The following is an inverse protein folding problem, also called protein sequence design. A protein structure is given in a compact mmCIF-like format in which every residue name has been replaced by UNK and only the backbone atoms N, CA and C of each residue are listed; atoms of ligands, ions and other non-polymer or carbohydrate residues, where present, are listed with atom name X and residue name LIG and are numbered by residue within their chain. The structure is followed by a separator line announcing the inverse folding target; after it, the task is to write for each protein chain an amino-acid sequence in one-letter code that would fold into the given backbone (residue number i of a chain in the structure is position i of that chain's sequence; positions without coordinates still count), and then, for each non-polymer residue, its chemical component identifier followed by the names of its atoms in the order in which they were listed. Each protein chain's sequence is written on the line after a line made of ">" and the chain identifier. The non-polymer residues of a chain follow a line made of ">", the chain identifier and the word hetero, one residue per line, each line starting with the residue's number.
data_IF_901184260291
#
_entry.id   IF_901184260291
#
_cell.length_a   1.000
_cell.length_b   1.000
_cell.length_c   1.000
_cell.angle_alpha   90.00
_cell.angle_beta   90.00
_cell.angle_gamma   90.00
#
_symmetry.space_group_name_H-M   'P 1'
#
loop_
_entity.id
_entity.type
_entity.pdbx_description
1 polymer ?
#
# COMPACT_ATOMS: atom_id res chain seq x y z
N UNK A 1 18.07 -18.38 -2.35
CA UNK A 1 17.74 -17.29 -3.43
C UNK A 1 17.66 -15.79 -2.47
N UNK A 2 18.82 -15.27 -2.70
CA UNK A 2 19.14 -14.12 -1.87
C UNK A 2 18.13 -12.71 -2.64
N UNK A 3 18.14 -12.35 -1.83
CA UNK A 3 17.05 -11.30 -1.75
C UNK A 3 17.38 -10.03 -2.46
N UNK A 4 17.05 -9.52 -3.67
CA UNK A 4 18.00 -8.58 -4.30
C UNK A 4 17.70 -7.26 -4.09
N UNK A 5 17.06 -6.73 -3.00
CA UNK A 5 16.88 -5.60 -2.41
C UNK A 5 16.31 -5.85 -0.93
N UNK A 6 16.64 -4.93 0.10
CA UNK A 6 16.23 -4.92 1.17
C UNK A 6 16.23 -3.20 2.04
N UNK A 7 15.95 -3.51 3.18
CA UNK A 7 16.27 -1.82 3.74
C UNK A 7 17.30 -1.71 5.24
N UNK A 8 18.29 -2.31 4.09
CA UNK A 8 19.56 -2.47 4.92
C UNK A 8 20.95 -1.89 3.72
N UNK A 9 21.84 -2.81 3.95
CA UNK A 9 22.75 -2.35 2.67
C UNK A 9 22.54 -2.93 1.57
N UNK A 10 21.53 -2.94 1.24
CA UNK A 10 20.46 -2.64 0.21
C UNK A 10 19.59 -2.31 0.00
N UNK A 11 19.19 -0.80 0.51
CA UNK A 11 18.11 0.05 1.02
C UNK A 11 18.07 0.53 -0.03
N UNK A 12 16.64 1.70 0.17
CA UNK A 12 15.94 2.05 -1.04
C UNK A 12 17.49 3.72 -2.14
N UNK A 13 18.45 3.49 -1.42
CA UNK A 13 19.07 4.26 -2.05
C UNK A 13 20.04 3.78 -3.10
N UNK A 14 19.82 2.54 -3.20
CA UNK A 14 20.70 1.65 -4.04
C UNK A 14 19.84 1.23 -4.81
N UNK A 15 17.93 1.22 -4.99
CA UNK A 15 17.11 0.11 -5.82
C UNK A 15 16.90 0.77 -7.12
N UNK A 16 17.64 1.84 -7.24
CA UNK A 16 17.14 2.35 -8.55
C UNK A 16 18.62 1.47 -9.57
N UNK A 17 19.49 1.24 -8.92
CA UNK A 17 20.55 0.04 -9.47
C UNK A 17 20.32 -1.31 -9.77
N UNK A 18 19.12 -1.49 -8.92
CA UNK A 18 18.57 -2.71 -9.11
C UNK A 18 17.66 -3.16 -10.51
N UNK A 19 16.36 -1.93 -9.76
CA UNK A 19 15.38 -1.45 -11.08
C UNK A 19 15.37 0.29 -11.69
N UNK A 20 15.75 0.10 -12.97
CA UNK A 20 15.64 1.46 -13.28
C UNK A 20 14.45 2.06 -12.94
N UNK A 21 13.31 1.60 -12.97
CA UNK A 21 12.01 2.04 -12.76
C UNK A 21 11.98 2.98 -11.31
N UNK A 22 12.95 2.54 -9.91
CA UNK A 22 12.99 3.22 -8.97
C UNK A 22 13.83 5.06 -9.14
N UNK A 23 14.12 4.86 -10.18
CA UNK A 23 14.60 6.11 -10.56
C UNK A 23 13.60 6.94 -11.81
N UNK A 24 12.24 6.44 -12.00
CA UNK A 24 11.04 6.82 -12.54
C UNK A 24 10.91 8.39 -11.73
N UNK A 25 10.07 9.41 -12.71
CA UNK A 25 9.39 10.06 -12.19
C UNK A 25 8.16 10.57 -11.47
N UNK A 26 7.60 9.43 -11.30
CA UNK A 26 6.13 9.24 -10.29
C UNK A 26 6.70 8.08 -9.58
N UNK A 27 7.31 8.11 -8.70
CA UNK A 27 7.78 6.92 -7.40
C UNK A 27 6.79 7.49 -6.06
N UNK A 28 6.13 6.75 -5.73
CA UNK A 28 5.86 6.75 -3.63
C UNK A 28 7.10 6.23 -3.06
N UNK A 29 6.81 6.54 -1.62
CA UNK A 29 6.14 7.74 -1.03
C UNK A 29 6.06 9.15 -1.71
N UNK A 30 5.40 10.07 -0.84
CA UNK A 30 5.46 11.29 -1.44
C UNK A 30 5.17 11.90 0.09
N UNK A 31 5.91 13.54 0.08
CA UNK A 31 5.72 14.33 0.96
C UNK A 31 4.21 15.27 0.70
N UNK A 32 3.05 15.35 1.42
CA UNK A 32 1.90 15.96 1.06
C UNK A 32 2.08 17.18 1.63
N UNK A 33 2.83 18.28 1.03
CA UNK A 33 2.82 19.63 1.58
C UNK A 33 1.03 20.24 1.33
N UNK A 34 -0.02 20.16 2.52
CA UNK A 34 -1.15 20.41 2.29
C UNK A 34 -1.54 22.04 1.45
N UNK A 35 -0.57 23.29 2.04
CA UNK A 35 -0.53 24.46 0.87
C UNK A 35 -0.28 24.32 -0.33
N UNK A 36 0.09 23.32 -0.99
CA UNK A 36 0.55 23.33 -2.53
C UNK A 36 -0.19 22.14 -3.50
N UNK A 37 -1.80 21.40 -2.32
CA UNK A 37 -2.42 20.83 -3.22
C UNK A 37 -3.75 21.68 -3.40
N UNK A 38 -4.59 21.49 -4.39
CA UNK A 38 -6.09 21.45 -5.16
C UNK A 38 -6.42 20.95 -4.11
N UNK A 39 -7.88 21.82 -3.64
CA UNK A 39 -9.09 21.03 -3.42
C UNK A 39 -9.75 20.75 -4.24
N UNK A 40 -10.35 19.16 -4.63
CA UNK A 40 -11.15 18.76 -5.47
C UNK A 40 -12.09 18.11 -5.42
N UNK A 41 -13.37 17.95 -5.63
CA UNK A 41 -14.30 17.04 -5.13
C UNK A 41 -14.47 15.93 -5.74
N UNK A 42 -14.84 14.76 -5.12
CA UNK A 42 -15.04 13.10 -5.63
C UNK A 42 -15.92 12.51 -5.14
N UNK A 43 -17.00 11.82 -5.93
CA UNK A 43 -17.57 10.88 -5.55
C UNK A 43 -17.35 10.33 -4.47
N UNK A 44 -17.82 9.71 -3.32
CA UNK A 44 -17.26 9.14 -1.93
C UNK A 44 -17.23 7.62 -2.59
N UNK A 45 -16.35 7.00 -1.81
CA UNK A 45 -15.85 5.96 -2.18
C UNK A 45 -17.11 4.63 -1.29
N UNK A 46 -17.29 3.29 -2.32
CA UNK A 46 -18.30 3.09 -1.82
C UNK A 46 -17.68 1.84 -1.84
N UNK A 47 -17.67 1.08 -0.44
CA UNK A 47 -17.21 -0.55 -0.41
C UNK A 47 -18.19 -1.16 -0.24
N UNK A 48 -18.06 -2.12 -1.23
CA UNK A 48 -19.27 -3.64 -0.87
C UNK A 48 -19.19 -4.29 0.77
N UNK A 49 -20.65 -4.60 0.97
CA UNK A 49 -20.76 -5.22 1.72
C UNK A 49 -19.90 -6.18 2.54
N UNK A 50 -19.50 -6.73 1.93
CA UNK A 50 -18.31 -7.56 2.58
C UNK A 50 -17.37 -6.79 3.56
N UNK A 51 -17.10 -5.45 3.65
CA UNK A 51 -15.85 -4.26 3.96
C UNK A 51 -16.97 -4.60 6.06
N UNK A 52 -17.95 -5.19 5.88
CA UNK A 52 -18.55 -4.91 7.24
C UNK A 52 -18.97 -5.93 7.83
N UNK A 53 -18.25 -6.93 7.05
CA UNK A 53 -17.79 -8.01 8.20
C UNK A 53 -16.34 -8.82 8.34
N UNK A 54 -16.70 -9.34 9.27
CA UNK A 54 -15.42 -10.06 10.17
C UNK A 54 -14.90 -11.26 9.03
N UNK A 55 -13.58 -10.81 8.80
CA UNK A 55 -13.07 -11.71 7.57
C UNK A 55 -12.04 -12.56 8.73
N UNK A 56 -11.47 -13.64 8.26
CA UNK A 56 -10.21 -14.95 8.20
C UNK A 56 -9.27 -14.15 7.19
N UNK A 57 -7.64 -13.95 8.05
CA UNK A 57 -6.64 -13.40 6.95
C UNK A 57 -5.69 -14.60 7.49
N UNK A 58 -4.91 -15.24 6.33
CA UNK A 58 -3.11 -15.77 6.53
C UNK A 58 -2.70 -14.51 6.83
N UNK A 59 -1.89 -14.44 7.49
CA UNK A 59 -0.67 -13.06 7.86
C UNK A 59 0.38 -14.27 7.76
N UNK A 60 1.24 -13.98 7.01
CA UNK A 60 2.83 -14.33 6.37
C UNK A 60 4.34 -13.35 6.77
N UNK A 61 5.18 -13.44 7.31
CA UNK A 61 5.83 -12.28 7.19
C UNK A 61 7.03 -13.00 5.70
N UNK A 62 6.92 -11.79 5.05
CA UNK A 62 7.86 -12.31 3.83
C UNK A 62 9.18 -11.73 3.37
N UNK A 63 9.80 -11.27 5.25
CA UNK A 63 11.22 -11.05 5.33
C UNK A 63 11.10 -9.03 5.12
N UNK A 64 10.15 -9.00 4.68
CA UNK A 64 10.19 -7.36 4.43
C UNK A 64 9.38 -6.52 5.38
N UNK A 65 7.71 -7.40 5.06
CA UNK A 65 6.27 -6.46 6.26
C UNK A 65 5.76 -8.11 6.38
N UNK A 66 4.66 -7.82 7.40
CA UNK A 66 3.48 -8.57 7.19
C UNK A 66 2.63 -8.48 6.09
N UNK A 67 2.22 -9.53 5.44
CA UNK A 67 1.14 -9.87 4.72
C UNK A 67 0.06 -9.91 5.11
N UNK A 68 -0.92 -9.56 5.23
CA UNK A 68 -2.21 -9.98 5.41
C UNK A 68 -3.41 -10.65 4.32
N UNK A 69 -3.26 -11.92 3.91
CA UNK A 69 -3.86 -12.33 3.07
C UNK A 69 -5.40 -12.77 2.95
N UNK A 70 -6.36 -12.27 2.11
CA UNK A 70 -7.70 -13.00 2.24
C UNK A 70 -7.65 -14.05 2.11
N UNK A 71 -8.40 -14.99 2.53
CA UNK A 71 -8.68 -16.50 2.07
C UNK A 71 -9.68 -16.73 2.33
N UNK A 72 -10.52 -15.90 2.16
CA UNK A 72 -12.66 -16.17 2.41
C UNK A 72 -12.92 -16.37 0.95
N UNK A 73 -13.95 -17.30 0.88
CA UNK A 73 -14.26 -17.92 -0.51
C UNK A 73 -15.49 -16.93 -1.51
N UNK A 74 -15.58 -15.58 -1.12
CA UNK A 74 -16.12 -14.58 -1.88
C UNK A 74 -15.30 -13.04 -1.30
N UNK A 75 -13.98 -12.82 -2.77
CA UNK A 75 -13.29 -12.14 -2.87
C UNK A 75 -13.90 -11.04 -3.66
N UNK A 76 -15.44 -11.13 -4.46
CA UNK A 76 -16.19 -10.12 -4.92
C UNK A 76 -17.03 -9.31 -3.86
N UNK A 77 -17.06 -9.98 -2.65
CA UNK A 77 -17.96 -9.38 -1.64
C UNK A 77 -16.96 -7.95 -1.08
N UNK A 78 -15.70 -7.66 -1.30
CA UNK A 78 -14.34 -6.73 -0.87
C UNK A 78 -14.44 -6.00 -1.78
N UNK A 79 -15.26 -5.21 -2.98
CA UNK A 79 -15.17 -4.77 -4.00
C UNK A 79 -15.03 -3.08 -3.93
N UNK A 80 -13.83 -2.22 -4.24
CA UNK A 80 -14.36 -1.23 -3.69
C UNK A 80 -15.02 -0.13 -5.28
N UNK A 81 -15.41 0.84 -5.15
CA UNK A 81 -15.49 1.80 -6.08
C UNK A 81 -15.41 3.47 -5.84
N UNK A 82 -15.87 4.32 -6.23
CA UNK A 82 -15.85 5.68 -6.48
C UNK A 82 -14.74 6.48 -5.86
N UNK A 83 -14.90 7.83 -5.59
CA UNK A 83 -13.57 8.27 -4.62
C UNK A 83 -12.66 8.59 -5.60
N UNK A 84 -13.05 8.96 -6.95
CA UNK A 84 -12.83 9.12 -8.58
C UNK A 84 -11.62 7.81 -9.30
N UNK A 85 -11.96 6.68 -8.60
CA UNK A 85 -11.55 5.37 -9.21
C UNK A 85 -12.35 5.34 -10.66
N UNK A 86 -11.18 4.85 -11.52
CA UNK A 86 -11.78 4.18 -12.83
C UNK A 86 -12.24 2.99 -13.46
N UNK A 87 -12.98 2.46 -12.10
CA UNK A 87 -13.30 0.83 -12.41
C UNK A 87 -13.48 0.48 -10.68
N UNK A 88 -13.92 -0.68 -11.04
CA UNK A 88 -14.02 -1.61 -9.96
C UNK A 88 -13.02 -2.29 -9.55
N UNK A 89 -12.05 -2.22 -8.10
CA UNK A 89 -11.14 -2.69 -7.51
C UNK A 89 -11.59 -3.61 -6.67
N UNK A 90 -10.80 -5.00 -6.54
CA UNK A 90 -11.24 -5.89 -5.70
C UNK A 90 -9.73 -6.05 -4.42
N UNK A 91 -10.31 -6.25 -3.25
CA UNK A 91 -9.31 -6.72 -1.98
C UNK A 91 -8.06 -7.37 -2.84
N UNK A 92 -7.11 -7.12 -2.50
CA UNK A 92 -6.32 -8.43 -2.95
C UNK A 92 -5.69 -8.84 -1.57
N UNK A 93 -4.67 -8.48 -1.20
CA UNK A 93 -4.05 -8.16 0.28
C UNK A 93 -3.96 -6.83 1.23
N UNK A 94 -3.74 -6.74 2.48
CA UNK A 94 -3.09 -5.16 3.17
C UNK A 94 -1.34 -6.00 3.58
N UNK A 95 -0.67 -4.97 3.90
CA UNK A 95 1.03 -5.19 4.23
C UNK A 95 0.94 -3.77 5.35
N UNK A 96 2.05 -3.91 5.90
CA UNK A 96 2.04 -2.91 6.82
C UNK A 96 3.84 -2.09 6.91
N UNK A 97 3.87 -0.86 7.40
CA UNK A 97 5.46 -0.52 7.23
C UNK A 97 5.74 0.00 8.67
N UNK A 98 6.27 0.10 9.13
CA UNK A 98 6.89 0.50 10.43
C UNK A 98 8.03 1.03 10.75
N UNK A 99 8.31 2.21 11.81
CA UNK A 99 9.87 2.45 12.01
C UNK A 99 9.92 1.61 13.45
N UNK A 100 11.04 1.82 13.87
CA UNK A 100 11.83 1.32 15.24
C UNK A 100 10.87 2.04 16.24
N UNK A 101 10.88 3.20 16.03
CA UNK A 101 10.09 3.88 17.18
C UNK A 101 8.85 4.73 16.68
N UNK A 102 8.13 5.35 17.61
CA UNK A 102 6.71 6.06 17.59
C UNK A 102 6.91 7.49 16.62
N UNK A 103 8.14 7.56 15.97
CA UNK A 103 8.43 8.76 15.72
C UNK A 103 8.89 8.60 13.76
N UNK A 104 9.02 7.54 13.63
CA UNK A 104 8.80 7.31 11.95
C UNK A 104 7.81 6.12 11.89
N UNK A 105 8.30 5.77 10.80
CA UNK A 105 7.51 4.24 10.25
C UNK A 105 6.39 4.44 9.12
N UNK A 106 5.40 5.52 9.13
CA UNK A 106 4.66 5.93 7.56
C UNK A 106 5.80 6.11 6.86
N UNK A 107 5.90 5.63 5.51
CA UNK A 107 6.26 6.26 3.99
C UNK A 107 5.53 7.15 3.85
N UNK A 108 4.43 7.67 3.33
CA UNK A 108 4.12 9.15 3.12
C UNK A 108 4.11 10.14 4.59
N UNK A 109 4.47 11.93 4.51
CA UNK A 109 4.18 12.46 5.48
C UNK A 109 3.46 13.21 5.38
N UNK A 110 2.41 14.36 5.89
CA UNK A 110 1.56 15.64 6.05
C UNK A 110 2.62 17.08 5.93
#
# INVERSE_FOLDING_TARGET
>A
MGESWNYNNLGPDVWGDIDSLCNGRSQSPINIQTACTNYQSFAPFSFQSGYNLTHNFTLLNNGHTIVGIYTGNNPMSLRLTGGGLNGIYEFLQFHLHWGENYKSGSEHQV
#
